data_IF_688413701408
#
_entry.id   IF_688413701408
#
_cell.length_a   1.000
_cell.length_b   1.000
_cell.length_c   1.000
_cell.angle_alpha   90.00
_cell.angle_beta   90.00
_cell.angle_gamma   90.00
#
_symmetry.space_group_name_H-M   'P 1'
#
loop_
_entity.id
_entity.type
_entity.pdbx_description
1 polymer ?
#
# COMPACT_ATOMS: atom_id res chain seq x y z
N UNK A 1 -14.87 -10.19 -15.92
CA UNK A 1 -13.90 -10.93 -15.13
C UNK A 1 -12.40 -11.50 -15.84
N UNK A 2 -11.83 -10.82 -14.50
CA UNK A 2 -10.54 -10.57 -14.24
C UNK A 2 -9.19 -11.95 -14.50
N UNK A 3 -9.48 -12.63 -15.18
CA UNK A 3 -9.41 -14.44 -15.48
C UNK A 3 -8.31 -14.80 -16.40
N UNK A 4 -8.17 -13.69 -16.87
CA UNK A 4 -7.78 -13.73 -18.88
C UNK A 4 -6.45 -13.76 -19.22
N UNK A 5 -5.51 -12.66 -18.37
CA UNK A 5 -4.16 -12.10 -18.40
C UNK A 5 -3.03 -12.76 -17.74
N UNK A 6 -2.96 -13.88 -16.86
CA UNK A 6 -1.89 -14.36 -16.07
C UNK A 6 -2.76 -14.90 -14.41
N UNK A 7 -1.07 -15.86 -14.11
CA UNK A 7 -1.12 -16.11 -12.48
C UNK A 7 -2.17 -15.48 -11.85
N UNK A 8 -2.93 -16.37 -10.87
CA UNK A 8 -3.81 -15.13 -9.89
C UNK A 8 -3.24 -14.43 -9.05
N UNK A 9 -3.16 -13.27 -9.11
CA UNK A 9 -2.60 -12.32 -7.80
C UNK A 9 -2.73 -12.94 -6.58
N UNK A 10 -2.11 -13.14 -5.65
CA UNK A 10 -1.64 -12.65 -4.00
C UNK A 10 -2.52 -11.95 -3.60
N UNK A 11 -3.39 -12.63 -2.39
CA UNK A 11 -4.07 -11.03 -1.89
C UNK A 11 -2.83 -10.34 -1.35
N UNK A 12 -1.72 -10.85 -1.12
CA UNK A 12 -0.88 -8.94 -0.76
C UNK A 12 -0.25 -8.53 -2.19
N UNK A 13 -0.57 -8.92 -3.42
CA UNK A 13 -0.38 -8.16 -4.72
C UNK A 13 -1.39 -7.73 -5.21
N UNK A 14 -2.99 -8.09 -4.77
CA UNK A 14 -4.43 -7.55 -4.98
C UNK A 14 -3.93 -6.08 -3.31
N UNK A 15 -3.73 -6.35 -2.79
CA UNK A 15 -3.90 -5.28 -1.31
C UNK A 15 -2.71 -4.35 -2.06
N UNK A 16 -1.52 -4.29 -2.85
CA UNK A 16 -0.64 -3.73 -3.37
C UNK A 16 -1.60 -2.80 -4.23
N UNK A 17 -1.85 -3.64 -5.19
CA UNK A 17 -2.48 -2.45 -6.58
C UNK A 17 -3.48 -1.60 -6.03
N UNK A 18 -4.49 -2.30 -5.10
CA UNK A 18 -5.28 -1.27 -4.93
C UNK A 18 -4.83 0.16 -4.15
N UNK A 19 -3.93 0.04 -3.05
CA UNK A 19 -3.71 1.00 -2.18
C UNK A 19 -2.45 1.41 -3.31
N UNK A 20 -2.04 1.61 -3.74
CA UNK A 20 -0.65 1.92 -5.10
C UNK A 20 -1.93 2.91 -5.87
N UNK A 21 -3.24 2.83 -6.16
CA UNK A 21 -3.84 3.92 -6.47
C UNK A 21 -4.12 5.24 -5.69
N UNK A 22 -3.60 5.34 -4.17
CA UNK A 22 -4.45 6.31 -3.66
C UNK A 22 -2.59 6.70 -2.70
N UNK A 23 -1.50 5.98 -2.62
CA UNK A 23 -0.24 5.97 -2.41
C UNK A 23 0.83 5.63 -3.33
N UNK A 24 1.13 6.65 -3.99
CA UNK A 24 2.17 6.30 -4.97
C UNK A 24 3.34 5.41 -4.57
N UNK A 25 4.02 6.00 -3.56
CA UNK A 25 5.29 5.30 -3.02
C UNK A 25 5.59 5.93 -1.85
N UNK A 26 6.32 5.09 -0.74
CA UNK A 26 6.58 5.25 0.32
C UNK A 26 8.35 5.29 0.56
N UNK A 27 8.63 5.98 1.64
CA UNK A 27 10.04 6.49 1.84
C UNK A 27 10.37 6.64 3.02
N UNK A 28 11.85 6.29 3.95
CA UNK A 28 12.25 7.08 5.33
C UNK A 28 11.64 8.49 5.44
N UNK A 29 11.47 9.33 4.24
CA UNK A 29 11.40 10.37 4.18
C UNK A 29 9.77 10.80 4.67
N UNK A 30 8.58 10.15 3.97
CA UNK A 30 7.13 10.28 3.69
C UNK A 30 6.56 9.58 2.95
N UNK A 31 5.79 9.82 2.65
CA UNK A 31 4.56 9.18 0.96
C UNK A 31 4.25 9.96 0.14
N UNK A 32 4.07 9.58 -0.99
CA UNK A 32 3.56 10.70 -1.87
C UNK A 32 1.98 9.86 -2.21
N UNK A 33 0.94 10.88 -2.30
CA UNK A 33 -0.04 10.69 -2.36
C UNK A 33 -0.95 10.63 -3.64
N UNK A 34 -1.98 10.16 -4.16
CA UNK A 34 -2.11 10.02 -5.53
C UNK A 34 -2.57 11.64 -6.16
N UNK A 35 -2.54 12.52 -5.29
CA UNK A 35 -2.35 13.95 -5.34
C UNK A 35 -0.73 14.45 -6.19
N UNK A 36 0.03 13.45 -6.06
CA UNK A 36 1.31 14.16 -6.16
C UNK A 36 2.15 14.73 -5.24
N UNK A 37 1.18 14.85 -4.14
CA UNK A 37 1.80 15.50 -2.67
C UNK A 37 2.36 14.74 -2.13
N UNK A 38 3.63 15.12 -0.82
CA UNK A 38 4.34 14.78 -0.32
C UNK A 38 3.53 14.88 1.10
N UNK A 39 3.50 14.14 1.91
CA UNK A 39 3.05 13.52 3.18
C UNK A 39 4.17 12.86 4.79
N UNK A 40 4.00 13.89 5.58
CA UNK A 40 5.19 12.65 6.52
C UNK A 40 4.36 11.50 7.19
N UNK A 41 4.95 10.56 7.68
CA UNK A 41 4.74 9.20 8.56
C UNK A 41 4.35 9.45 9.62
N UNK A 42 3.08 9.48 10.33
CA UNK A 42 2.34 9.19 11.41
C UNK A 42 2.01 10.57 11.62
N UNK A 43 2.33 11.45 10.84
CA UNK A 43 0.82 12.79 10.72
C UNK A 43 -0.38 12.37 10.11
N UNK A 44 -1.32 13.13 10.78
CA UNK A 44 -2.66 12.86 10.15
C UNK A 44 -2.50 13.72 8.65
N UNK A 45 -3.28 13.00 7.51
CA UNK A 45 -3.26 13.62 6.11
C UNK A 45 -4.49 12.18 5.23
N UNK A 46 -4.41 13.04 4.00
CA UNK A 46 -5.92 12.64 3.49
C UNK A 46 -5.87 11.25 3.35
N UNK A 47 -4.17 10.58 3.09
CA UNK A 47 -4.41 8.95 2.53
C UNK A 47 -3.76 8.25 3.37
N UNK A 48 -3.89 9.14 5.14
CA UNK A 48 -3.18 7.87 6.38
C UNK A 48 -3.40 6.87 6.49
N UNK A 49 -4.66 6.89 6.44
CA UNK A 49 -5.16 5.09 6.44
C UNK A 49 -4.74 4.18 4.82
N UNK A 50 -4.53 4.55 3.97
CA UNK A 50 -3.79 3.44 3.33
C UNK A 50 -2.87 3.44 3.73
N UNK A 51 -1.95 4.23 3.70
CA UNK A 51 -0.60 3.93 4.63
C UNK A 51 -0.57 2.80 6.10
N UNK A 52 -1.51 2.98 6.62
CA UNK A 52 -1.84 2.19 7.69
C UNK A 52 -2.04 0.94 7.21
N UNK A 53 -3.00 0.88 6.37
CA UNK A 53 -3.60 -0.36 5.85
C UNK A 53 -2.18 -1.33 5.06
N UNK A 54 -1.09 -0.40 4.08
CA UNK A 54 -0.09 -0.77 3.48
C UNK A 54 0.81 -1.49 4.65
N UNK A 55 0.91 -0.92 6.13
CA UNK A 55 1.97 -1.19 6.92
C UNK A 55 1.01 -2.88 7.55
N UNK A 56 0.03 -2.51 8.05
CA UNK A 56 -0.66 -3.60 8.89
C UNK A 56 -0.22 -4.92 8.02
N UNK A 57 -0.96 -4.91 6.71
CA UNK A 57 -0.31 -6.05 5.69
C UNK A 57 1.28 -6.63 5.36
N UNK A 58 2.20 -5.38 5.77
CA UNK A 58 3.77 -5.86 5.59
C UNK A 58 3.91 -6.70 6.89
N UNK A 59 3.43 -6.24 8.15
CA UNK A 59 3.39 -6.60 9.03
C UNK A 59 2.92 -8.06 9.60
N UNK A 60 1.87 -8.38 9.07
CA UNK A 60 1.07 -9.79 8.44
C UNK A 60 2.06 -10.88 7.92
N UNK A 61 2.27 -10.59 6.77
CA UNK A 61 3.34 -11.14 5.80
C UNK A 61 4.92 -11.18 6.27
N UNK A 62 5.44 -10.27 7.36
CA UNK A 62 6.25 -10.60 8.15
C UNK A 62 6.39 -11.70 9.00
N UNK A 63 5.13 -11.92 9.97
CA UNK A 63 4.82 -12.15 10.53
C UNK A 63 4.37 -14.25 10.44
N UNK A 64 3.68 -14.13 9.13
CA UNK A 64 3.71 -15.09 8.82
C UNK A 64 4.43 -16.31 7.93
N UNK A 65 6.04 -15.59 7.59
CA UNK A 65 7.28 -16.15 7.17
C UNK A 65 8.42 -16.41 8.27
N UNK A 66 8.51 -16.32 9.94
CA UNK A 66 8.81 -16.57 10.78
C UNK A 66 8.16 -17.69 11.84
#
# INVERSE_FOLDING_TARGET
MLYALGAPLTDRQKAVLVLGQEVAGVSLAGYTGADGLGYALGAEGPFVDAVNTMQAIQYLEFGSKV
#
